data_IF_721940768554
#
_entry.id   IF_721940768554
#
_cell.length_a   1.000
_cell.length_b   1.000
_cell.length_c   1.000
_cell.angle_alpha   90.00
_cell.angle_beta   90.00
_cell.angle_gamma   90.00
#
_symmetry.space_group_name_H-M   'P 1'
#
loop_
_entity.id
_entity.type
_entity.pdbx_description
1 polymer ?
#
# COMPACT_ATOMS: atom_id res chain seq x y z
N UNK A 1 4.47 8.55 14.87
CA UNK A 1 3.65 7.13 15.46
C UNK A 1 2.33 6.83 14.10
N UNK A 2 2.80 5.89 13.62
CA UNK A 2 1.63 5.18 12.78
C UNK A 2 0.22 4.73 13.42
N UNK A 3 -0.82 5.47 13.38
CA UNK A 3 -2.27 4.75 13.92
C UNK A 3 -2.90 3.95 12.96
N UNK A 4 -2.81 2.65 13.66
CA UNK A 4 -4.21 1.91 12.64
C UNK A 4 -5.44 2.14 13.10
N UNK A 5 -6.22 2.56 13.14
CA UNK A 5 -7.67 2.75 12.81
C UNK A 5 -8.55 1.33 12.20
N UNK A 6 -8.53 0.38 13.45
CA UNK A 6 -9.31 -0.76 13.60
C UNK A 6 -10.66 -0.92 13.39
N UNK A 7 -11.55 0.51 13.45
CA UNK A 7 -12.86 0.57 14.25
C UNK A 7 -13.77 0.57 12.36
N UNK A 8 -13.55 0.28 11.58
CA UNK A 8 -14.50 0.24 10.42
C UNK A 8 -14.53 -0.68 9.28
N UNK A 9 -14.86 -2.11 10.69
CA UNK A 9 -15.41 -3.56 10.17
C UNK A 9 -17.02 -3.77 10.01
N UNK A 10 -17.42 -2.77 9.82
CA UNK A 10 -18.99 -3.19 9.37
C UNK A 10 -19.27 -3.31 8.03
N UNK A 11 -19.68 -4.37 7.37
CA UNK A 11 -19.83 -4.32 6.20
C UNK A 11 -21.59 -3.75 6.02
N UNK A 12 -21.49 -2.40 5.47
CA UNK A 12 -22.53 -1.52 4.84
C UNK A 12 -22.40 -1.82 3.28
N UNK A 13 -23.49 -2.76 2.83
CA UNK A 13 -24.19 -2.39 1.33
C UNK A 13 -23.60 -2.02 0.42
N UNK A 14 -22.78 -2.03 -0.44
CA UNK A 14 -22.37 -1.94 -1.98
C UNK A 14 -21.57 -3.05 -2.70
N UNK A 15 -22.42 -4.38 -2.78
CA UNK A 15 -22.15 -5.03 -3.75
C UNK A 15 -23.56 -4.72 -5.14
N UNK A 16 -23.36 -3.72 -6.15
CA UNK A 16 -24.00 -4.55 -7.03
C UNK A 16 -23.32 -3.47 -7.79
N UNK A 17 -22.71 -3.27 -9.28
CA UNK A 17 -22.25 -3.03 -10.50
C UNK A 17 -20.57 -3.08 -10.08
N UNK A 18 -19.40 -3.64 -11.10
CA UNK A 18 -17.61 -3.65 -10.74
C UNK A 18 -17.24 -3.82 -9.41
N UNK A 19 -17.24 -4.66 -9.11
CA UNK A 19 -16.90 -5.22 -7.55
C UNK A 19 -15.98 -4.39 -7.16
N UNK A 20 -16.42 -3.36 -6.08
CA UNK A 20 -15.50 -2.34 -5.69
C UNK A 20 -14.36 -2.94 -4.58
N UNK A 21 -12.92 -2.37 -4.64
CA UNK A 21 -11.75 -2.81 -3.67
C UNK A 21 -12.60 -2.76 -2.00
N UNK A 22 -12.63 -4.05 -1.49
CA UNK A 22 -12.88 -4.14 0.32
C UNK A 22 -11.78 -2.89 1.16
N UNK A 23 -12.10 -2.11 1.96
CA UNK A 23 -11.34 -1.42 2.62
C UNK A 23 -11.14 -2.29 3.93
N UNK A 24 -9.52 -2.25 4.28
CA UNK A 24 -9.17 -3.05 5.27
C UNK A 24 -8.31 -2.75 6.19
N UNK A 25 -7.82 -1.27 6.22
CA UNK A 25 -7.10 -0.47 7.22
C UNK A 25 -7.18 1.37 6.59
N UNK A 26 -6.79 2.16 7.60
CA UNK A 26 -6.21 3.11 7.27
C UNK A 26 -5.08 3.75 8.21
N UNK A 27 -3.76 3.95 7.50
CA UNK A 27 -2.43 4.35 8.39
C UNK A 27 -2.76 6.08 8.03
N UNK A 28 -2.16 6.45 9.06
CA UNK A 28 -1.89 7.90 9.39
C UNK A 28 -0.78 7.87 9.85
N UNK A 29 0.02 9.01 9.92
CA UNK A 29 1.05 9.90 10.98
C UNK A 29 1.15 11.33 10.33
N UNK A 30 2.20 12.23 10.89
CA UNK A 30 2.47 13.53 10.67
C UNK A 30 3.40 13.28 9.11
N UNK A 31 3.69 11.91 8.28
CA UNK A 31 4.15 12.29 7.19
C UNK A 31 3.48 12.06 5.97
N UNK A 32 1.75 11.21 6.11
CA UNK A 32 0.98 10.83 4.84
C UNK A 32 -0.21 9.98 5.38
N UNK A 33 -0.80 10.04 4.50
CA UNK A 33 -2.27 9.09 5.17
C UNK A 33 -2.43 8.47 3.53
N UNK A 34 -2.80 7.12 3.96
CA UNK A 34 -3.25 5.93 3.02
C UNK A 34 -4.04 5.26 3.39
N UNK A 35 -4.97 4.95 2.68
CA UNK A 35 -6.33 3.40 3.07
C UNK A 35 -5.24 2.64 1.94
N UNK A 36 -6.02 1.32 3.18
CA UNK A 36 -5.80 0.19 2.38
C UNK A 36 -6.55 -0.35 1.85
N UNK A 37 -7.05 -1.51 0.73
CA UNK A 37 -8.00 -2.31 0.38
C UNK A 37 -7.43 -2.92 -0.26
N UNK A 38 -8.39 -4.30 -0.14
CA UNK A 38 -8.74 -5.71 -1.01
C UNK A 38 -9.11 -5.12 -2.53
N UNK A 39 -8.38 -5.51 -3.25
CA UNK A 39 -9.22 -5.34 -4.75
C UNK A 39 -9.20 -7.18 -5.66
N UNK A 40 -10.14 -7.00 -5.97
CA UNK A 40 -10.53 -8.45 -6.53
C UNK A 40 -11.05 -8.07 -7.99
N UNK A 41 -11.22 -7.17 -8.57
CA UNK A 41 -10.72 -7.06 -9.80
C UNK A 41 -10.22 -8.06 -11.04
N UNK A 42 -8.86 -8.11 -10.82
CA UNK A 42 -8.04 -8.43 -11.51
C UNK A 42 -8.01 -10.14 -11.75
N UNK A 43 -7.30 -10.46 -12.51
CA UNK A 43 -6.83 -11.69 -12.27
C UNK A 43 -6.22 -12.68 -11.46
N UNK A 44 -5.98 -11.97 -10.11
CA UNK A 44 -5.46 -12.20 -8.65
C UNK A 44 -5.91 -10.87 -7.94
N UNK A 45 -6.51 -11.37 -6.41
CA UNK A 45 -6.93 -10.27 -5.78
C UNK A 45 -5.13 -9.39 -5.35
N UNK A 46 -5.21 -8.30 -5.14
CA UNK A 46 -4.31 -7.39 -5.13
C UNK A 46 -4.57 -6.66 -3.83
N UNK A 47 -3.28 -5.74 -3.03
CA UNK A 47 -3.16 -4.99 -2.31
C UNK A 47 -3.24 -3.67 -2.68
N UNK A 48 -4.76 -2.97 -2.59
CA UNK A 48 -4.39 -1.16 -3.38
C UNK A 48 -3.91 -0.41 -2.20
N UNK A 49 -3.60 0.46 -2.50
CA UNK A 49 -2.65 1.30 -1.41
C UNK A 49 -3.22 2.76 -1.89
N UNK A 50 -3.97 3.90 -1.32
CA UNK A 50 -4.37 4.74 -1.98
C UNK A 50 -3.78 6.22 -1.17
N UNK A 51 -3.39 6.83 -1.74
CA UNK A 51 -2.76 8.32 -1.04
C UNK A 51 -3.68 8.73 -0.69
N UNK A 52 -4.81 9.00 0.65
CA UNK A 52 -5.60 9.77 0.56
C UNK A 52 -5.80 11.23 0.49
N UNK A 53 -4.88 11.86 0.69
CA UNK A 53 -4.20 13.24 0.01
C UNK A 53 -4.39 13.88 -1.77
N UNK A 54 -3.59 12.85 -2.02
CA UNK A 54 -3.61 13.37 -3.55
C UNK A 54 -4.29 12.17 -4.72
N UNK A 55 -4.96 10.96 -3.91
CA UNK A 55 -5.61 10.13 -4.77
C UNK A 55 -4.37 9.43 -5.44
N UNK A 56 -3.48 9.28 -5.76
CA UNK A 56 -2.82 8.67 -6.15
C UNK A 56 -2.71 6.87 -5.50
N UNK A 57 -2.51 6.11 -6.16
CA UNK A 57 -2.94 4.45 -6.52
C UNK A 57 -2.05 3.88 -6.57
N UNK A 58 -1.52 3.01 -5.95
CA UNK A 58 -0.44 1.80 -6.29
C UNK A 58 -1.43 0.03 -6.25
N UNK A 59 -0.86 -0.69 -6.61
CA UNK A 59 -1.22 -2.20 -6.68
C UNK A 59 -0.13 -3.01 -6.17
N UNK A 60 -0.45 -3.82 -4.96
CA UNK A 60 0.72 -4.67 -4.78
C UNK A 60 0.14 -6.18 -4.67
N UNK A 61 0.70 -6.91 -5.72
CA UNK A 61 0.01 -8.46 -5.46
C UNK A 61 0.95 -8.98 -4.65
N UNK A 62 0.35 -10.40 -4.17
CA UNK A 62 0.87 -11.12 -2.69
C UNK A 62 2.69 -11.46 -2.85
N UNK A 63 2.74 -11.45 -4.02
CA UNK A 63 4.80 -11.85 -3.91
C UNK A 63 5.34 -10.57 -4.35
N UNK A 64 4.86 -9.36 -4.57
CA UNK A 64 5.62 -7.80 -4.02
C UNK A 64 5.62 -7.65 -2.88
N UNK A 65 4.71 -7.98 -2.02
CA UNK A 65 3.97 -7.97 -0.46
C UNK A 65 4.72 -8.77 -0.21
N UNK A 66 5.16 -10.13 -0.37
CA UNK A 66 5.95 -11.03 0.12
C UNK A 66 7.23 -10.69 0.35
N UNK A 67 7.33 -10.27 -0.72
CA UNK A 67 9.14 -9.53 -0.95
C UNK A 67 9.56 -8.57 -0.32
N UNK A 68 8.67 -7.48 0.18
CA UNK A 68 8.83 -6.52 0.92
C UNK A 68 8.58 -6.66 2.78
N UNK A 69 8.19 -7.68 2.82
CA UNK A 69 7.84 -8.27 4.66
C UNK A 69 9.02 -9.13 5.03
N UNK A 70 9.74 -9.96 3.71
CA UNK A 70 11.01 -10.54 3.90
C UNK A 70 12.25 -9.68 3.85
N UNK A 71 12.14 -8.92 3.32
CA UNK A 71 13.26 -7.82 2.61
C UNK A 71 14.18 -7.52 4.19
N UNK A 72 15.62 -7.76 3.83
CA UNK A 72 16.45 -7.74 4.80
C UNK A 72 16.26 -5.96 5.15
N UNK A 73 17.40 -5.39 5.85
CA UNK A 73 17.40 -3.78 6.05
C UNK A 73 18.63 -3.62 4.52
N UNK A 74 19.09 -4.37 4.39
CA UNK A 74 19.89 -4.01 3.17
C UNK A 74 19.58 -3.78 2.03
N UNK A 75 18.43 -4.96 1.37
CA UNK A 75 17.71 -4.99 0.24
C UNK A 75 16.69 -3.51 0.78
N UNK A 76 16.45 -2.96 1.96
CA UNK A 76 15.42 -2.15 1.56
C UNK A 76 16.65 -0.54 1.22
N UNK A 77 17.73 -0.72 1.91
CA UNK A 77 18.81 0.50 1.58
C UNK A 77 18.75 0.32 0.09
N UNK A 78 18.93 -0.76 -0.57
CA UNK A 78 19.14 -0.82 -2.02
C UNK A 78 18.17 -0.22 -2.54
N UNK A 79 16.62 -0.95 -2.35
CA UNK A 79 15.60 -0.06 -3.17
C UNK A 79 15.16 1.31 -3.02
N UNK A 80 16.15 2.16 -2.14
CA UNK A 80 15.70 3.37 -1.84
C UNK A 80 16.62 4.06 -2.74
N UNK A 81 18.07 3.30 -3.16
CA UNK A 81 19.15 4.22 -3.77
C UNK A 81 18.40 4.06 -5.35
N UNK A 82 17.22 4.99 -5.58
CA UNK A 82 16.71 5.21 -7.00
C UNK A 82 16.07 6.72 -7.29
N UNK A 83 16.21 7.35 -8.72
CA UNK A 83 16.07 8.80 -8.20
C UNK A 83 16.79 9.49 -7.84
N UNK A 84 16.03 10.83 -6.82
CA UNK A 84 16.79 11.35 -5.83
C UNK A 84 17.58 10.66 -5.21
N UNK A 85 17.51 9.53 -4.55
CA UNK A 85 17.94 8.72 -3.54
C UNK A 85 19.28 7.85 -4.09
N UNK A 86 19.48 8.07 -5.11
CA UNK A 86 20.85 7.34 -5.97
C UNK A 86 22.06 8.61 -4.60
N UNK A 87 23.24 7.53 -4.46
CA UNK A 87 24.59 8.15 -3.56
C UNK A 87 25.32 7.98 -5.16
N UNK A 88 25.06 9.71 -4.67
CA UNK A 88 26.61 10.14 -6.30
C UNK A 88 28.00 9.44 -6.19
N UNK A 89 28.07 8.75 -4.55
CA UNK A 89 29.81 8.37 -4.03
C UNK A 89 30.25 7.00 -4.67
N UNK A 90 30.35 6.85 -6.35
CA UNK A 90 31.04 5.76 -6.86
C UNK A 90 31.30 6.28 -8.15
N UNK A 91 32.36 7.15 -7.86
CA UNK A 91 33.34 7.74 -8.51
C UNK A 91 34.35 7.81 -8.30
#
# INVERSE_FOLDING_TARGET
>A
MVTVDSHLLTPGEAARAGGRARELAELRNEFGWVRISLDERGNSPRLQITDVETGATILVSPLELASLCLATDDDRLDWLRVGHYRDERHR
#
